data_IF_641326362483
#
_entry.id   IF_641326362483
#
_cell.length_a   1.000
_cell.length_b   1.000
_cell.length_c   1.000
_cell.angle_alpha   90.00
_cell.angle_beta   90.00
_cell.angle_gamma   90.00
#
_symmetry.space_group_name_H-M   'P 1'
#
loop_
_entity.id
_entity.type
_entity.pdbx_description
1 polymer ?
#
# COMPACT_ATOMS: atom_id res chain seq x y z
N UNK A 1 7.18 6.47 9.58
CA UNK A 1 7.30 7.01 8.27
C UNK A 1 8.82 6.92 7.89
N UNK A 2 9.38 5.70 6.94
CA UNK A 2 10.40 5.30 6.66
C UNK A 2 11.23 6.39 5.79
N UNK A 3 12.06 7.13 6.84
CA UNK A 3 13.04 8.33 5.67
C UNK A 3 13.65 8.09 4.18
N UNK A 4 13.23 8.37 2.83
CA UNK A 4 13.61 8.41 1.73
C UNK A 4 14.96 9.10 1.87
N UNK A 5 15.84 8.54 2.00
CA UNK A 5 17.38 8.96 1.99
C UNK A 5 18.00 8.70 0.39
N UNK A 6 18.56 10.01 -0.63
CA UNK A 6 19.48 9.95 -1.94
C UNK A 6 20.57 9.43 -1.62
N UNK A 7 20.58 8.02 -2.03
CA UNK A 7 22.38 7.61 -1.33
C UNK A 7 23.27 8.39 -2.31
N UNK A 8 22.84 9.38 -3.24
CA UNK A 8 24.19 9.98 -4.37
C UNK A 8 24.21 11.48 -3.78
N UNK A 9 23.22 11.82 -3.39
CA UNK A 9 23.31 13.08 -2.42
C UNK A 9 23.10 13.60 -1.46
N UNK A 10 22.96 12.73 -0.31
CA UNK A 10 22.34 12.61 0.87
C UNK A 10 21.46 13.84 1.71
N UNK A 11 20.48 13.95 0.28
CA UNK A 11 19.24 14.77 0.33
C UNK A 11 18.23 13.59 1.66
N UNK A 12 17.40 14.18 2.21
CA UNK A 12 16.65 13.29 3.13
C UNK A 12 15.14 13.72 2.80
N UNK A 13 14.22 12.80 2.62
CA UNK A 13 12.95 13.15 2.22
C UNK A 13 12.58 14.03 0.95
N UNK A 14 13.31 14.77 0.20
CA UNK A 14 13.50 15.28 -1.05
C UNK A 14 13.48 14.86 -2.54
N UNK A 15 12.12 13.93 -2.49
CA UNK A 15 12.24 13.37 -3.69
C UNK A 15 11.21 14.06 -4.72
N UNK A 16 10.68 13.19 -5.40
CA UNK A 16 9.29 13.13 -6.71
C UNK A 16 8.92 12.20 -7.24
N UNK A 17 7.68 11.73 -7.33
CA UNK A 17 7.29 10.55 -7.93
C UNK A 17 7.07 10.49 -9.01
N UNK A 18 7.29 9.10 -10.13
CA UNK A 18 7.48 9.24 -11.22
C UNK A 18 6.60 7.82 -11.15
N UNK A 19 5.92 7.47 -12.30
CA UNK A 19 5.06 6.48 -12.80
C UNK A 19 6.13 5.87 -14.53
N UNK A 20 7.02 4.88 -13.98
CA UNK A 20 7.78 4.35 -14.87
C UNK A 20 6.89 2.94 -15.01
N UNK A 21 6.00 2.73 -15.95
CA UNK A 21 4.90 1.73 -16.33
C UNK A 21 3.80 1.29 -15.12
N UNK A 22 4.59 -0.37 -14.66
CA UNK A 22 3.41 -0.75 -13.65
C UNK A 22 4.04 -0.10 -12.16
N UNK A 23 5.00 0.61 -12.17
CA UNK A 23 5.87 1.07 -10.50
C UNK A 23 5.90 2.50 -10.69
N UNK A 24 5.40 2.84 -9.31
CA UNK A 24 5.40 4.40 -8.68
C UNK A 24 6.60 4.18 -8.80
N UNK A 25 7.42 5.23 -8.70
CA UNK A 25 9.34 5.33 -8.52
C UNK A 25 9.48 6.90 -7.87
N UNK A 26 10.31 6.63 -6.73
CA UNK A 26 10.51 7.88 -6.30
C UNK A 26 12.59 8.40 -6.99
N UNK A 27 11.91 9.14 -7.71
CA UNK A 27 13.48 9.95 -7.63
C UNK A 27 13.87 11.33 -7.09
N UNK A 28 14.93 11.47 -6.41
CA UNK A 28 15.05 12.66 -5.90
C UNK A 28 15.33 13.78 -6.65
N UNK A 29 14.67 14.87 -5.95
CA UNK A 29 14.59 16.11 -6.37
C UNK A 29 16.17 16.99 -6.57
N UNK A 30 16.91 16.41 -6.16
CA UNK A 30 18.33 17.62 -6.16
C UNK A 30 19.08 16.82 -7.17
N UNK A 31 19.23 15.71 -7.26
CA UNK A 31 20.18 15.06 -8.01
C UNK A 31 19.73 14.36 -9.46
N UNK A 32 18.27 14.22 -9.29
CA UNK A 32 17.38 13.31 -10.35
C UNK A 32 18.20 11.94 -10.48
N UNK A 33 18.45 11.50 -9.36
CA UNK A 33 18.89 9.73 -9.12
C UNK A 33 17.88 9.20 -8.32
N UNK A 34 17.51 8.11 -9.46
CA UNK A 34 16.35 6.95 -9.05
C UNK A 34 16.74 6.51 -7.61
N UNK A 35 15.68 6.55 -6.43
CA UNK A 35 15.69 6.16 -4.80
C UNK A 35 15.30 4.84 -5.50
N UNK A 36 14.03 4.84 -4.80
CA UNK A 36 13.20 3.41 -4.88
C UNK A 36 11.71 3.15 -5.91
N UNK A 37 11.44 1.71 -5.99
CA UNK A 37 10.33 2.06 -6.11
C UNK A 37 9.14 2.11 -4.71
N UNK A 38 8.65 3.00 -4.86
CA UNK A 38 7.32 3.11 -4.16
C UNK A 38 6.14 2.54 -4.35
N UNK A 39 5.25 1.80 -3.00
CA UNK A 39 3.88 1.37 -3.59
C UNK A 39 3.63 2.07 -3.84
N UNK A 40 2.19 2.03 -4.48
CA UNK A 40 1.32 2.87 -4.99
C UNK A 40 0.03 2.39 -5.98
N UNK A 41 -0.15 1.29 -6.23
CA UNK A 41 -1.50 0.63 -6.19
C UNK A 41 -1.66 0.09 -4.81
N UNK A 42 -2.87 0.30 -4.22
CA UNK A 42 -3.62 -0.39 -3.43
C UNK A 42 -3.84 -1.81 -4.07
N UNK A 43 -3.86 -3.00 -3.75
CA UNK A 43 -4.12 -4.04 -3.69
C UNK A 43 -5.80 -4.38 -3.96
N UNK A 44 -5.80 -4.73 -4.95
CA UNK A 44 -7.66 -5.64 -5.34
C UNK A 44 -7.53 -6.63 -4.58
N UNK A 45 -8.89 -7.16 -4.12
CA UNK A 45 -8.89 -8.33 -3.74
C UNK A 45 -8.94 -9.56 -4.24
N UNK A 46 -7.82 -9.95 -5.13
CA UNK A 46 -7.96 -11.04 -5.97
C UNK A 46 -8.02 -12.51 -5.57
N UNK A 47 -7.77 -12.87 -3.83
CA UNK A 47 -8.18 -13.60 -3.63
C UNK A 47 -9.53 -14.13 -3.10
N UNK A 48 -10.73 -13.21 -3.86
CA UNK A 48 -12.22 -13.57 -3.24
C UNK A 48 -12.94 -13.76 -4.80
N UNK A 49 -13.96 -15.40 -4.95
CA UNK A 49 -14.89 -15.24 -5.87
C UNK A 49 -16.19 -14.83 -5.47
N UNK A 50 -16.05 -13.87 -4.23
CA UNK A 50 -17.55 -12.72 -3.90
C UNK A 50 -17.01 -11.60 -4.38
N UNK A 51 -15.69 -11.23 -4.58
CA UNK A 51 -15.51 -9.78 -4.51
C UNK A 51 -14.43 -9.75 -5.77
N UNK A 52 -14.41 -10.31 -6.99
CA UNK A 52 -13.64 -10.11 -8.14
C UNK A 52 -13.59 -8.98 -8.34
N UNK A 53 -12.14 -8.22 -8.39
CA UNK A 53 -11.43 -6.82 -8.71
C UNK A 53 -12.04 -5.63 -7.77
N UNK A 54 -12.29 -5.98 -6.93
CA UNK A 54 -13.03 -5.26 -5.56
C UNK A 54 -11.47 -4.73 -5.19
N UNK A 55 -11.24 -3.31 -5.07
CA UNK A 55 -10.11 -2.92 -4.03
C UNK A 55 -10.41 -3.30 -3.04
N UNK A 56 -9.25 -3.17 -2.03
CA UNK A 56 -9.30 -3.52 -0.39
C UNK A 56 -9.96 -2.88 -0.13
N UNK A 57 -9.77 -1.45 0.03
CA UNK A 57 -10.00 -0.27 0.41
C UNK A 57 -11.55 -0.08 0.08
N UNK A 58 -12.17 -0.45 -0.78
CA UNK A 58 -13.67 -0.27 -1.16
C UNK A 58 -14.29 -1.41 -0.45
N UNK A 59 -13.50 -2.56 0.08
CA UNK A 59 -14.53 -3.35 0.67
C UNK A 59 -14.84 -3.38 2.59
N UNK A 60 -16.40 -3.38 2.29
CA UNK A 60 -16.94 -2.79 3.68
C UNK A 60 -17.26 -4.28 5.11
N UNK A 61 -17.21 -4.66 4.48
CA UNK A 61 -17.34 -6.75 4.95
C UNK A 61 -16.16 -6.69 6.33
N UNK A 62 -16.28 -5.95 7.00
CA UNK A 62 -15.55 -6.40 8.22
C UNK A 62 -15.04 -7.73 8.80
N UNK A 63 -15.97 -8.53 8.63
CA UNK A 63 -15.91 -10.02 9.02
C UNK A 63 -15.19 -10.66 8.03
N UNK A 64 -15.30 -10.37 6.92
CA UNK A 64 -14.90 -10.99 5.63
C UNK A 64 -13.26 -10.72 5.50
N UNK A 65 -13.31 -9.79 6.04
CA UNK A 65 -11.31 -8.98 5.92
C UNK A 65 -10.80 -9.56 7.33
N UNK A 66 -11.17 -10.11 8.11
CA UNK A 66 -10.80 -10.37 9.05
C UNK A 66 -10.97 -12.08 9.22
N UNK A 67 -11.41 -12.82 8.52
CA UNK A 67 -11.37 -13.80 7.66
C UNK A 67 -10.19 -13.79 6.97
N UNK A 68 -10.01 -13.41 5.99
CA UNK A 68 -9.09 -13.17 4.76
C UNK A 68 -7.71 -13.38 5.60
N UNK A 69 -7.28 -12.13 6.85
CA UNK A 69 -6.28 -11.88 7.52
C UNK A 69 -6.29 -13.43 7.83
N UNK A 70 -6.78 -13.98 8.84
CA UNK A 70 -6.36 -14.70 9.86
C UNK A 70 -6.08 -16.54 8.65
N UNK A 71 -7.17 -16.22 7.62
CA UNK A 71 -7.22 -17.66 6.81
C UNK A 71 -6.33 -17.79 5.82
N UNK A 72 -6.06 -16.75 5.06
CA UNK A 72 -5.45 -17.17 3.74
C UNK A 72 -4.16 -16.42 4.10
N UNK A 73 -2.84 -16.96 3.10
CA UNK A 73 -1.77 -16.85 3.51
C UNK A 73 -1.58 -15.33 2.10
N UNK A 74 -1.44 -14.62 2.88
CA UNK A 74 -1.19 -13.16 2.10
C UNK A 74 0.17 -12.90 1.95
N UNK A 75 0.59 -12.30 0.91
CA UNK A 75 1.86 -11.27 1.11
C UNK A 75 1.82 -9.89 2.20
N UNK A 76 3.03 -9.83 2.23
CA UNK A 76 3.01 -8.53 3.18
C UNK A 76 2.31 -7.38 2.87
N UNK A 77 2.40 -7.13 1.62
CA UNK A 77 1.39 -5.94 1.41
C UNK A 77 0.09 -6.07 1.03
N UNK A 78 -0.52 -7.42 1.40
CA UNK A 78 -2.02 -7.64 0.78
C UNK A 78 -2.30 -7.78 2.90
N UNK A 79 -1.38 -8.24 3.25
CA UNK A 79 -1.86 -7.57 4.76
C UNK A 79 -1.30 -6.93 5.10
N UNK A 80 -0.86 -5.90 5.05
CA UNK A 80 -1.04 -4.56 5.40
C UNK A 80 -1.74 -3.96 5.33
N UNK A 81 -2.83 -3.78 3.79
CA UNK A 81 -3.65 -2.99 2.84
C UNK A 81 -4.98 -3.62 3.56
N UNK A 82 -4.99 -5.36 4.51
CA UNK A 82 -6.14 -5.76 4.87
C UNK A 82 -6.74 -5.15 6.26
N UNK A 83 -5.20 -4.83 7.33
CA UNK A 83 -5.02 -4.66 8.42
C UNK A 83 -5.32 -2.94 8.72
N UNK A 84 -4.71 -2.68 7.77
CA UNK A 84 -5.59 -0.81 7.39
C UNK A 84 -6.86 -0.56 7.27
N UNK A 85 -7.47 -1.54 6.72
CA UNK A 85 -8.70 -1.89 5.87
C UNK A 85 -9.67 -1.82 7.50
N UNK A 86 -9.26 -3.27 7.85
CA UNK A 86 -9.90 -3.41 9.56
C UNK A 86 -9.85 -2.55 10.13
N UNK A 87 -8.53 -1.68 10.66
CA UNK A 87 -8.24 -0.53 11.55
C UNK A 87 -9.66 0.34 11.54
N UNK A 88 -9.54 0.87 10.10
CA UNK A 88 -10.50 2.13 9.53
C UNK A 88 -11.82 1.76 10.04
N UNK A 89 -12.16 0.51 9.09
CA UNK A 89 -13.41 -0.28 9.76
C UNK A 89 -13.63 -0.30 10.85
N UNK A 90 -13.36 -0.43 11.71
CA UNK A 90 -13.21 -0.85 13.40
C UNK A 90 -13.19 0.72 14.08
N UNK A 91 -12.32 1.46 13.49
CA UNK A 91 -11.97 3.03 13.71
C UNK A 91 -13.59 3.85 13.44
N UNK A 92 -14.01 3.32 12.67
CA UNK A 92 -15.47 4.21 12.59
C UNK A 92 -16.52 3.86 13.50
N UNK A 93 -16.44 2.69 14.72
CA UNK A 93 -17.16 2.55 15.38
C UNK A 93 -17.56 3.28 16.84
N UNK A 94 -16.50 4.24 16.88
CA UNK A 94 -16.46 4.96 17.77
C UNK A 94 -16.46 6.59 17.65
N UNK A 95 -16.92 6.89 16.78
CA UNK A 95 -17.60 8.44 16.23
C UNK A 95 -18.87 8.68 16.52
#
# INVERSE_FOLDING_TARGET
MEEIVCKKCGVVNEYKTEYRGKHLTAFCTACGTYIKHIPHVEPAMFFSKKYPDMKISECEDLQYLQWVHEKIKLSNRYKEAVERRIDELEGYKYI
#
